data_IF_600217012254
#
_entry.id   IF_600217012254
#
_cell.length_a   1.000
_cell.length_b   1.000
_cell.length_c   1.000
_cell.angle_alpha   90.00
_cell.angle_beta   90.00
_cell.angle_gamma   90.00
#
_symmetry.space_group_name_H-M   'P 1'
#
loop_
_entity.id
_entity.type
_entity.pdbx_description
1 polymer ?
#
# COMPACT_ATOMS: atom_id res chain seq x y z
N UNK A 1 4.75 10.90 -24.95
CA UNK A 1 3.75 12.33 -25.35
C UNK A 1 4.09 13.28 -24.72
N UNK A 2 3.88 14.63 -25.86
CA UNK A 2 4.67 15.54 -25.89
C UNK A 2 3.89 16.64 -25.03
N UNK A 3 2.76 16.36 -25.31
CA UNK A 3 1.13 17.48 -25.12
C UNK A 3 0.52 16.55 -24.58
N UNK A 4 -0.28 17.22 -23.57
CA UNK A 4 -1.16 16.76 -22.72
C UNK A 4 -2.88 16.14 -23.48
N UNK A 5 -2.65 16.31 -24.91
CA UNK A 5 -4.09 16.35 -25.53
C UNK A 5 -3.42 15.16 -26.18
N UNK A 6 -2.04 14.48 -26.81
CA UNK A 6 -1.44 13.39 -26.85
C UNK A 6 -1.95 12.55 -25.98
N UNK A 7 -1.65 12.94 -24.72
CA UNK A 7 -1.54 11.92 -23.53
C UNK A 7 -3.47 11.21 -23.34
N UNK A 8 -4.39 12.45 -24.00
CA UNK A 8 -5.42 12.11 -23.72
C UNK A 8 -5.62 10.88 -24.83
N UNK A 9 -4.94 10.99 -25.82
CA UNK A 9 -5.64 10.32 -26.99
C UNK A 9 -5.47 8.97 -26.90
N UNK A 10 -4.27 8.96 -26.31
CA UNK A 10 -3.57 7.02 -25.80
C UNK A 10 -3.90 6.55 -24.65
N UNK A 11 -4.53 7.59 -23.65
CA UNK A 11 -5.37 6.92 -22.67
C UNK A 11 -6.48 6.66 -23.40
N UNK A 12 -7.24 7.17 -24.04
CA UNK A 12 -8.94 7.05 -24.55
C UNK A 12 -8.65 6.05 -25.34
N UNK A 13 -7.56 5.46 -26.46
CA UNK A 13 -7.31 4.42 -27.21
C UNK A 13 -6.99 3.22 -25.91
N UNK A 14 -6.82 3.40 -25.13
CA UNK A 14 -6.23 1.98 -23.92
C UNK A 14 -4.83 1.47 -23.96
N UNK A 15 -4.05 2.41 -24.12
CA UNK A 15 -2.80 2.11 -23.93
C UNK A 15 -2.33 2.02 -22.49
N UNK A 16 -2.85 2.54 -21.36
CA UNK A 16 -2.56 2.56 -20.30
C UNK A 16 -3.61 1.42 -19.62
N UNK A 17 -2.81 0.56 -18.70
CA UNK A 17 -3.53 0.11 -17.69
C UNK A 17 -3.32 0.78 -16.07
N UNK A 18 -4.23 0.27 -15.29
CA UNK A 18 -4.28 0.73 -13.46
C UNK A 18 -4.73 -0.47 -13.08
N UNK A 19 -3.80 -0.74 -12.53
CA UNK A 19 -3.86 -2.38 -11.19
C UNK A 19 -4.47 -3.52 -12.59
N UNK A 20 -3.81 -3.62 -13.86
CA UNK A 20 -3.99 -4.61 -14.63
C UNK A 20 -4.80 -4.44 -15.26
N UNK A 21 -5.70 -3.12 -15.01
CA UNK A 21 -6.96 -2.97 -15.47
C UNK A 21 -6.93 -1.91 -17.00
N UNK A 22 -7.51 -2.14 -18.08
CA UNK A 22 -7.39 -0.87 -19.03
C UNK A 22 -8.10 0.07 -18.61
N UNK A 23 -7.49 1.42 -18.32
CA UNK A 23 -8.33 2.59 -18.12
C UNK A 23 -8.57 3.48 -19.46
N UNK A 24 -9.41 4.21 -19.96
CA UNK A 24 -9.66 4.96 -21.17
C UNK A 24 -10.40 6.38 -20.86
N UNK A 25 -10.49 6.47 -19.21
CA UNK A 25 -10.84 7.96 -19.29
C UNK A 25 -9.54 8.47 -18.59
N UNK A 26 -8.73 9.96 -18.75
CA UNK A 26 -7.65 9.85 -17.96
C UNK A 26 -7.81 10.78 -17.37
N UNK A 27 -9.29 11.21 -16.08
CA UNK A 27 -9.79 11.71 -14.81
C UNK A 27 -9.86 10.37 -14.10
N UNK A 28 -9.95 9.25 -14.15
CA UNK A 28 -9.47 7.58 -13.36
C UNK A 28 -8.62 8.38 -12.58
N UNK A 29 -8.77 8.49 -11.20
CA UNK A 29 -7.74 8.56 -10.03
C UNK A 29 -6.86 7.25 -9.90
N UNK A 30 -6.11 7.73 -9.40
CA UNK A 30 -5.08 6.88 -9.08
C UNK A 30 -4.65 7.04 -8.10
N UNK A 31 -4.23 6.23 -7.08
CA UNK A 31 -3.64 6.53 -5.66
C UNK A 31 -2.57 6.05 -4.87
N UNK A 32 -3.04 5.68 -3.50
CA UNK A 32 -1.50 5.08 -2.78
C UNK A 32 -1.10 3.60 -3.28
N UNK A 33 0.07 2.88 -3.62
CA UNK A 33 0.30 1.81 -4.35
C UNK A 33 -0.14 1.43 -5.48
N UNK A 34 -1.48 1.85 -6.21
CA UNK A 34 -1.77 2.12 -7.61
C UNK A 34 -0.58 1.71 -8.85
N UNK A 35 -0.23 0.61 -9.47
CA UNK A 35 -0.04 0.55 -10.04
C UNK A 35 0.13 0.87 -11.82
N UNK A 36 0.75 1.62 -12.50
CA UNK A 36 0.18 2.07 -13.82
C UNK A 36 1.12 1.48 -14.97
N UNK A 37 0.51 0.91 -15.82
CA UNK A 37 1.57 0.33 -16.90
C UNK A 37 1.33 0.42 -18.02
N UNK A 38 2.62 0.90 -19.37
CA UNK A 38 2.06 1.18 -20.65
C UNK A 38 2.75 -0.21 -21.07
N UNK A 39 1.98 -0.90 -21.58
CA UNK A 39 2.70 -1.96 -22.22
C UNK A 39 2.65 -1.91 -23.30
N UNK A 40 2.65 -0.89 -24.25
CA UNK A 40 3.35 -0.55 -25.77
C UNK A 40 4.89 -0.52 -25.56
N UNK A 41 5.16 0.72 -24.48
CA UNK A 41 7.16 0.63 -23.92
C UNK A 41 7.30 -0.29 -22.90
N UNK A 42 6.41 -1.66 -22.43
CA UNK A 42 6.78 -2.64 -21.49
C UNK A 42 7.33 -1.82 -19.87
N UNK A 43 7.08 -0.65 -19.96
CA UNK A 43 6.98 -0.06 -18.39
C UNK A 43 6.53 0.11 -17.37
N UNK A 44 6.81 0.05 -16.12
CA UNK A 44 5.11 0.25 -15.05
C UNK A 44 5.53 1.04 -14.20
N UNK A 45 5.21 1.41 -13.35
CA UNK A 45 5.58 2.23 -12.38
C UNK A 45 4.63 2.32 -11.08
N UNK A 46 4.84 2.44 -9.93
CA UNK A 46 3.81 2.40 -8.52
C UNK A 46 4.35 3.61 -8.47
N UNK A 47 2.54 4.08 -7.68
CA UNK A 47 2.64 5.42 -6.97
C UNK A 47 2.97 4.85 -5.63
N UNK A 48 4.13 5.92 -5.08
CA UNK A 48 4.29 6.12 -3.55
C UNK A 48 4.49 6.95 -3.29
N UNK A 49 4.35 7.15 -1.55
CA UNK A 49 4.86 8.59 -0.86
C UNK A 49 5.92 8.85 -1.30
N UNK A 50 6.70 10.01 -1.40
CA UNK A 50 7.13 10.61 -1.64
C UNK A 50 7.44 12.56 -0.52
N UNK A 51 8.61 13.02 -0.31
CA UNK A 51 8.67 14.12 0.24
C UNK A 51 7.85 15.15 -0.54
N UNK A 52 7.67 16.24 -0.64
CA UNK A 52 7.27 17.48 -1.14
C UNK A 52 6.28 17.31 -2.11
N UNK A 53 5.78 16.23 -2.56
CA UNK A 53 4.71 15.90 -3.77
C UNK A 53 3.86 14.88 -3.39
N UNK A 54 4.23 14.78 -1.96
CA UNK A 54 2.78 13.75 -0.99
C UNK A 54 2.78 12.37 -1.97
N UNK A 55 2.55 11.90 -3.35
CA UNK A 55 2.90 10.92 -4.14
C UNK A 55 3.93 11.31 -5.50
N UNK A 56 4.61 10.09 -5.94
CA UNK A 56 5.35 10.11 -7.02
C UNK A 56 4.80 9.01 -7.75
N UNK A 57 6.11 8.65 -8.73
CA UNK A 57 5.77 7.48 -9.65
C UNK A 57 7.42 7.29 -9.26
N UNK A 58 7.35 5.76 -9.37
CA UNK A 58 8.38 4.90 -8.96
C UNK A 58 8.19 3.43 -10.37
N UNK A 59 9.92 4.03 -10.84
CA UNK A 59 9.50 2.42 -11.95
C UNK A 59 9.86 1.43 -11.31
N UNK A 60 8.92 0.33 -11.86
CA UNK A 60 8.92 -0.97 -11.01
C UNK A 60 9.51 -1.89 -12.02
N UNK A 61 9.48 -3.16 -11.94
CA UNK A 61 9.95 -4.50 -12.47
C UNK A 61 8.42 -5.06 -13.01
N UNK A 62 8.47 -5.72 -14.54
CA UNK A 62 7.05 -6.26 -14.70
C UNK A 62 6.55 -7.62 -13.71
N UNK A 63 7.46 -7.96 -12.96
CA UNK A 63 7.53 -8.89 -11.81
C UNK A 63 6.35 -8.06 -10.89
N UNK A 64 6.98 -7.14 -10.36
CA UNK A 64 6.68 -6.00 -8.83
C UNK A 64 5.25 -5.60 -9.81
N UNK A 65 5.01 -5.43 -10.89
CA UNK A 65 3.58 -5.08 -10.98
C UNK A 65 2.72 -5.71 -11.16
N UNK A 66 2.88 -6.68 -11.11
CA UNK A 66 1.89 -8.17 -10.79
C UNK A 66 0.89 -7.69 -9.55
N UNK A 67 1.95 -6.96 -8.54
CA UNK A 67 1.48 -7.48 -7.04
C UNK A 67 1.21 -6.00 -6.41
N UNK A 68 0.28 -5.92 -5.09
CA UNK A 68 -0.04 -4.63 -4.56
C UNK A 68 -0.43 -4.85 -3.09
N UNK A 69 0.82 -4.19 -2.69
CA UNK A 69 0.32 -3.92 -1.03
C UNK A 69 -0.89 -3.03 -0.81
N UNK A 70 -1.62 -3.75 0.01
CA UNK A 70 -2.65 -3.28 0.28
C UNK A 70 -2.71 -3.31 1.74
N UNK A 71 -3.25 -2.09 2.60
CA UNK A 71 -3.41 -1.64 3.92
C UNK A 71 -4.73 -2.47 4.67
N UNK A 72 -4.91 -2.96 5.50
CA UNK A 72 -6.44 -3.47 6.23
C UNK A 72 -6.89 -2.44 6.93
N UNK A 73 -7.91 -1.83 6.17
CA UNK A 73 -8.37 -0.77 6.99
C UNK A 73 -9.69 -0.80 8.48
N UNK A 74 -10.18 -1.98 7.50
CA UNK A 74 -11.38 -2.86 8.91
C UNK A 74 -11.13 -4.00 8.64
N UNK A 75 -11.45 -5.42 9.52
CA UNK A 75 -12.36 -6.40 9.14
C UNK A 75 -13.61 -6.91 9.88
N UNK A 76 -14.25 -7.29 9.00
CA UNK A 76 -16.04 -7.47 9.07
C UNK A 76 -16.24 -8.86 9.37
N UNK A 77 -16.87 -10.00 10.37
CA UNK A 77 -16.87 -10.84 9.84
C UNK A 77 -18.51 -10.75 8.87
N UNK A 78 -18.41 -11.94 7.85
CA UNK A 78 -19.61 -11.85 7.25
C UNK A 78 -20.22 -13.60 7.22
N UNK A 79 -21.72 -13.37 6.31
CA UNK A 79 -22.62 -14.94 6.47
C UNK A 79 -21.44 -15.97 5.97
N UNK A 80 -22.33 -16.74 7.21
CA UNK A 80 -21.20 -18.10 7.61
C UNK A 80 -20.12 -18.13 8.27
N UNK A 81 -19.58 -17.30 9.21
CA UNK A 81 -18.23 -16.82 9.83
C UNK A 81 -16.81 -17.15 9.09
N UNK A 82 -17.20 -16.35 7.88
CA UNK A 82 -16.05 -15.86 7.17
C UNK A 82 -15.49 -14.50 7.69
N UNK A 83 -14.25 -14.32 7.30
CA UNK A 83 -14.10 -12.87 7.64
C UNK A 83 -13.46 -11.73 6.45
N UNK A 84 -14.04 -10.74 6.19
CA UNK A 84 -13.77 -9.65 4.89
C UNK A 84 -12.67 -8.87 5.39
N UNK A 85 -11.50 -8.61 4.64
CA UNK A 85 -10.68 -7.64 4.64
C UNK A 85 -11.01 -6.22 3.93
N UNK A 86 -11.27 -4.82 4.33
CA UNK A 86 -12.05 -4.30 3.50
C UNK A 86 -10.29 -3.33 3.66
N UNK A 87 -9.94 -3.17 2.41
CA UNK A 87 -8.30 -2.69 1.92
C UNK A 87 -8.28 -0.92 1.53
N UNK A 88 -7.63 -0.50 1.70
CA UNK A 88 -7.61 1.21 1.81
C UNK A 88 -7.93 1.70 0.32
N UNK A 89 -7.66 0.62 -0.66
CA UNK A 89 -7.87 1.24 -2.01
C UNK A 89 -9.50 0.70 -2.50
N UNK A 90 -10.04 0.28 -1.40
CA UNK A 90 -12.21 -0.21 -1.45
C UNK A 90 -12.00 -1.40 -1.78
N UNK A 91 -11.10 -2.00 -2.20
CA UNK A 91 -11.30 -3.67 -2.47
C UNK A 91 -11.57 -4.24 -1.29
N UNK A 92 -12.03 -5.70 -1.54
CA UNK A 92 -12.49 -6.46 -0.22
C UNK A 92 -11.79 -7.69 -0.65
N UNK A 93 -11.18 -8.30 0.58
CA UNK A 93 -10.97 -9.74 0.28
C UNK A 93 -11.61 -11.07 1.71
N UNK A 94 -11.79 -12.22 0.73
CA UNK A 94 -12.62 -13.06 1.47
C UNK A 94 -12.11 -13.80 1.98
N UNK A 95 -11.32 -14.36 3.42
CA UNK A 95 -10.69 -14.83 3.96
C UNK A 95 -11.63 -16.25 4.42
N UNK A 96 -11.57 -17.11 3.75
CA UNK A 96 -12.85 -18.60 4.44
C UNK A 96 -12.39 -19.24 5.45
N UNK A 97 -12.74 -19.16 6.81
CA UNK A 97 -12.75 -20.06 7.76
C UNK A 97 -13.47 -21.20 8.00
N UNK A 98 -12.68 -22.16 8.58
CA UNK A 98 -13.36 -23.61 8.21
C UNK A 98 -14.45 -23.31 9.50
N UNK A 99 -13.51 -23.51 10.75
CA UNK A 99 -14.71 -23.06 12.03
C UNK A 99 -14.56 -21.65 12.93
N UNK A 100 -16.38 -21.25 12.42
CA UNK A 100 -16.31 -19.71 12.53
C UNK A 100 -16.27 -19.48 14.39
N UNK A 101 -16.53 -20.69 15.40
CA UNK A 101 -16.18 -20.74 16.81
C UNK A 101 -14.61 -20.42 16.64
N UNK A 102 -13.73 -21.03 16.19
CA UNK A 102 -11.79 -21.22 16.52
C UNK A 102 -11.59 -20.50 15.10
N UNK A 103 -11.88 -19.43 14.94
CA UNK A 103 -10.98 -18.48 12.85
C UNK A 103 -9.52 -19.21 12.81
N UNK A 104 -8.83 -20.12 13.00
CA UNK A 104 -7.39 -20.21 12.99
C UNK A 104 -6.77 -19.63 11.92
N UNK A 105 -7.89 -19.41 10.65
CA UNK A 105 -7.34 -18.41 9.37
C UNK A 105 -7.51 -17.31 9.88
N UNK A 106 -7.69 -16.66 10.54
CA UNK A 106 -7.73 -15.09 10.68
C UNK A 106 -6.54 -14.37 11.93
N UNK A 107 -5.48 -14.51 11.15
CA UNK A 107 -4.36 -14.25 11.07
C UNK A 107 -3.94 -12.53 11.34
N UNK A 108 -5.19 -11.88 10.48
CA UNK A 108 -4.89 -10.35 9.52
C UNK A 108 -5.68 -9.39 10.66
N UNK A 109 -4.95 -8.30 11.15
CA UNK A 109 -4.99 -7.41 11.85
C UNK A 109 -4.96 -6.07 11.05
N UNK A 110 -6.18 -5.19 11.51
CA UNK A 110 -6.50 -3.66 11.18
C UNK A 110 -4.73 -3.07 11.17
N UNK A 111 -4.59 -2.21 9.76
CA UNK A 111 -3.45 -1.75 9.78
C UNK A 111 -2.28 -2.56 9.20
N UNK A 112 -2.39 -3.80 9.37
CA UNK A 112 -1.45 -4.85 8.49
C UNK A 112 -1.95 -4.47 7.27
N UNK A 113 -0.62 -5.14 6.44
CA UNK A 113 -1.02 -4.71 4.80
C UNK A 113 -0.71 -6.24 4.16
N UNK A 114 -1.62 -6.47 3.14
CA UNK A 114 -2.15 -7.00 2.21
C UNK A 114 -0.75 -7.50 1.00
N UNK A 115 -0.03 -8.51 0.29
CA UNK A 115 0.00 -8.36 -0.82
C UNK A 115 -0.80 -8.89 -1.60
N UNK A 116 -1.26 -8.23 -2.32
CA UNK A 116 -2.19 -9.27 -3.26
C UNK A 116 -1.78 -8.98 -4.79
N UNK A 117 -1.79 -10.26 -5.21
CA UNK A 117 -2.20 -10.49 -6.96
C UNK A 117 -3.09 -9.67 -7.79
N UNK A 118 -2.62 -8.77 -8.34
CA UNK A 118 -3.77 -8.06 -9.83
C UNK A 118 -4.31 -8.85 -10.63
N UNK A 119 -4.09 -10.62 -10.38
CA UNK A 119 -4.79 -11.00 -11.55
C UNK A 119 -5.89 -11.45 -11.01
N UNK A 120 -5.91 -12.45 -9.61
CA UNK A 120 -6.85 -12.87 -9.09
C UNK A 120 -7.20 -12.89 -7.57
N UNK A 121 -6.75 -11.66 -7.22
CA UNK A 121 -6.73 -10.61 -5.76
C UNK A 121 -6.35 -11.79 -4.54
N UNK A 122 -5.42 -12.14 -4.74
CA UNK A 122 -4.96 -13.96 -3.52
C UNK A 122 -4.39 -12.81 -3.27
N UNK A 123 -4.46 -12.78 -1.42
CA UNK A 123 -3.24 -12.43 -0.69
C UNK A 123 -1.86 -13.77 -0.95
N UNK A 124 -0.91 -12.78 -1.40
CA UNK A 124 0.62 -13.44 -1.18
C UNK A 124 1.09 -13.48 -0.10
N UNK A 125 1.09 -12.69 0.38
CA UNK A 125 2.22 -12.24 1.65
C UNK A 125 0.96 -11.43 2.82
N UNK A 126 1.13 -11.65 3.74
CA UNK A 126 0.80 -10.74 5.23
C UNK A 126 1.99 -9.76 6.01
N UNK A 127 1.85 -8.79 6.08
CA UNK A 127 3.01 -7.73 6.77
C UNK A 127 2.25 -6.97 7.96
N UNK A 128 2.30 -7.62 9.13
CA UNK A 128 1.52 -6.84 10.37
C UNK A 128 1.92 -5.96 10.64
N UNK A 129 1.61 -4.88 11.18
CA UNK A 129 1.90 -3.54 11.74
C UNK A 129 2.42 -4.03 13.39
N UNK A 130 3.64 -4.11 13.56
CA UNK A 130 4.32 -4.69 14.81
C UNK A 130 5.86 -4.23 14.45
N UNK A 131 6.36 -4.02 16.25
CA UNK A 131 8.11 -3.70 16.31
C UNK A 131 9.07 -4.17 14.86
N UNK A 132 9.78 -3.67 14.98
CA UNK A 132 10.97 -4.08 13.50
C UNK A 132 10.59 -3.81 12.49
N UNK A 133 9.17 -4.09 12.19
CA UNK A 133 8.93 -3.96 10.53
C UNK A 133 9.77 -2.44 9.74
N UNK A 134 9.52 -2.65 8.71
CA UNK A 134 9.98 -1.69 7.57
C UNK A 134 8.59 -1.01 7.15
N UNK A 135 8.38 0.44 7.35
CA UNK A 135 7.18 1.16 7.11
C UNK A 135 7.63 2.24 6.24
N UNK A 136 6.60 2.77 5.03
CA UNK A 136 6.85 4.33 4.68
C UNK A 136 5.93 5.03 5.48
N UNK A 137 5.65 6.22 5.62
CA UNK A 137 5.13 7.60 5.62
C UNK A 137 4.36 7.85 4.70
N UNK A 138 2.90 7.69 4.68
CA UNK A 138 1.78 8.08 3.81
C UNK A 138 1.85 9.44 3.73
N UNK A 139 1.50 10.13 5.08
CA UNK A 139 1.14 11.58 4.77
C UNK A 139 1.71 12.11 6.31
N UNK A 140 1.14 13.32 6.03
CA UNK A 140 1.39 14.14 7.51
C UNK A 140 3.01 14.85 6.91
N UNK A 141 3.74 15.62 8.09
CA UNK A 141 4.69 16.48 8.03
C UNK A 141 6.54 15.34 7.16
N UNK A 142 5.87 14.16 7.71
CA UNK A 142 7.20 12.88 7.48
C UNK A 142 6.80 12.37 6.55
N UNK A 143 5.93 12.53 5.34
CA UNK A 143 5.60 12.25 3.94
C UNK A 143 6.44 11.60 3.35
N UNK A 144 6.70 10.24 2.47
CA UNK A 144 7.98 9.17 1.90
C UNK A 144 8.70 9.11 3.20
N UNK A 145 9.37 9.56 3.84
CA UNK A 145 10.38 8.92 4.63
C UNK A 145 9.82 7.05 5.01
N UNK A 146 10.92 6.36 4.99
CA UNK A 146 10.92 5.39 5.92
C UNK A 146 11.74 4.94 6.83
N UNK A 147 11.47 4.22 7.72
CA UNK A 147 11.62 3.81 8.49
C UNK A 147 11.44 2.27 9.20
N UNK A 148 12.62 1.94 10.47
CA UNK A 148 11.66 0.75 10.94
C UNK A 148 10.85 1.21 12.44
N UNK A 149 10.37 0.21 12.67
CA UNK A 149 9.07 0.61 13.57
C UNK A 149 10.22 0.15 15.09
N UNK A 150 9.97 1.27 15.71
CA UNK A 150 10.96 1.06 17.10
C UNK A 150 9.78 1.21 18.24
N UNK A 151 8.76 1.59 18.01
CA UNK A 151 7.34 1.70 19.39
C UNK A 151 6.27 2.40 18.74
N UNK A 152 5.05 1.70 19.66
CA UNK A 152 3.56 2.74 19.25
C UNK A 152 3.51 2.24 20.60
N UNK A 153 3.23 3.90 20.55
CA UNK A 153 2.84 4.97 22.23
C UNK A 153 1.35 5.43 21.72
N UNK A 154 0.54 4.96 22.60
CA UNK A 154 -1.58 5.42 22.45
C UNK A 154 -0.54 6.57 23.56
N UNK A 155 -1.66 7.80 22.41
CA UNK A 155 -1.49 8.92 22.54
C UNK A 155 -1.85 9.15 23.85
N UNK A 156 -1.32 10.12 24.65
CA UNK A 156 -1.38 10.84 25.87
C UNK A 156 -2.66 11.77 25.87
N UNK A 157 -3.07 12.36 24.40
CA UNK A 157 -4.39 13.55 24.64
C UNK A 157 -5.68 13.06 23.98
N UNK A 158 -6.53 13.47 24.83
CA UNK A 158 -8.07 13.29 24.41
C UNK A 158 -8.65 13.31 23.14
N UNK A 159 -7.67 12.59 22.00
CA UNK A 159 -8.37 12.05 20.55
C UNK A 159 -7.82 11.38 20.62
N UNK A 160 -6.74 10.34 21.21
CA UNK A 160 -6.51 8.87 20.96
C UNK A 160 -5.89 9.01 19.88
N UNK A 161 -5.16 9.30 19.24
CA UNK A 161 -3.92 9.27 18.34
C UNK A 161 -2.95 8.40 18.88
N UNK A 162 -2.60 7.63 17.96
CA UNK A 162 -1.68 6.67 18.55
C UNK A 162 -0.26 7.50 17.78
N UNK A 163 0.84 7.51 18.78
CA UNK A 163 2.06 7.43 17.68
C UNK A 163 3.26 6.72 17.74
N UNK A 164 3.64 7.08 16.31
CA UNK A 164 4.53 5.82 16.03
C UNK A 164 6.01 6.40 15.92
N UNK A 165 6.72 5.58 16.75
CA UNK A 165 8.29 6.12 16.42
C UNK A 165 9.23 5.04 15.65
N UNK A 166 9.71 6.06 14.47
CA UNK A 166 10.20 5.30 13.06
C UNK A 166 12.16 5.79 13.57
N UNK A 167 13.00 3.93 13.18
CA UNK A 167 14.07 5.01 12.63
C UNK A 167 14.47 4.88 11.70
N UNK A 168 15.13 6.01 10.91
CA UNK A 168 15.77 5.72 9.51
C UNK A 168 16.94 4.80 9.41
N UNK A 169 17.82 4.64 7.93
CA UNK A 169 18.19 4.03 7.87
C UNK A 169 19.80 4.36 8.40
N UNK A 170 19.83 5.52 8.80
CA UNK A 170 21.02 6.56 9.55
C UNK A 170 20.72 6.63 10.86
N UNK A 171 19.53 6.00 11.62
CA UNK A 171 19.53 5.84 13.22
C UNK A 171 18.89 7.07 13.55
N UNK A 172 18.30 8.29 13.05
CA UNK A 172 17.63 9.04 13.39
C UNK A 172 16.53 8.62 13.23
N UNK A 173 15.76 9.25 14.83
CA UNK A 173 14.24 8.60 15.18
C UNK A 173 13.40 9.89 14.65
N UNK A 174 12.09 9.78 14.29
CA UNK A 174 11.19 10.34 14.00
C UNK A 174 9.65 9.84 14.15
N UNK A 175 8.56 10.34 14.76
CA UNK A 175 7.54 9.98 14.75
C UNK A 175 6.11 10.70 14.04
N UNK A 176 5.22 10.19 13.61
CA UNK A 176 4.26 10.08 13.11
C UNK A 176 2.81 9.64 13.44
N UNK A 177 2.05 9.78 12.89
CA UNK A 177 0.18 9.41 13.60
C UNK A 177 0.24 7.68 13.13
N UNK A 178 -0.33 6.77 13.55
CA UNK A 178 -0.53 5.52 13.14
C UNK A 178 -1.05 5.58 11.78
N UNK A 179 -2.29 5.90 11.57
CA UNK A 179 -3.01 6.49 10.52
C UNK A 179 -2.23 6.79 9.15
N UNK A 180 -0.71 7.14 9.43
CA UNK A 180 0.01 7.45 8.31
C UNK A 180 0.95 6.30 7.67
N UNK A 181 1.22 5.42 8.84
CA UNK A 181 2.12 4.31 8.82
C UNK A 181 1.53 3.37 8.04
N UNK A 182 2.36 2.91 6.87
CA UNK A 182 2.21 2.15 6.19
C UNK A 182 3.27 0.68 5.89
N UNK A 183 3.17 -0.05 6.32
CA UNK A 183 4.14 -1.39 6.48
C UNK A 183 4.15 -1.72 5.39
N UNK A 184 5.70 -1.91 4.50
CA UNK A 184 5.91 -2.16 3.54
C UNK A 184 7.45 -3.78 3.55
N UNK A 185 7.41 -3.82 4.64
CA UNK A 185 8.23 -5.25 4.82
C UNK A 185 8.49 -5.55 6.29
N UNK A 186 9.22 -6.24 6.04
CA UNK A 186 9.70 -7.04 7.60
C UNK A 186 11.50 -6.80 7.47
N UNK A 187 11.74 -7.41 6.96
CA UNK A 187 13.90 -7.44 6.65
C UNK A 187 13.78 -6.32 5.56
N UNK A 188 13.26 -6.89 4.59
CA UNK A 188 13.24 -5.99 3.36
C UNK A 188 12.24 -5.11 2.74
N UNK A 189 11.79 -4.27 2.14
CA UNK A 189 10.76 -3.82 0.96
C UNK A 189 10.31 -4.63 0.18
N UNK A 190 9.21 -5.35 0.45
CA UNK A 190 8.32 -5.83 -0.63
C UNK A 190 8.32 -4.58 -1.74
N UNK A 191 8.55 -3.46 -1.81
CA UNK A 191 8.31 -2.59 -3.07
C UNK A 191 9.57 -2.10 -3.60
N UNK A 192 9.90 -1.30 -4.70
CA UNK A 192 10.86 -0.33 -4.96
C UNK A 192 10.73 0.77 -4.10
N UNK A 193 10.98 1.67 -3.71
CA UNK A 193 11.75 3.17 -2.96
C UNK A 193 11.89 3.46 -3.84
N UNK A 194 11.94 4.59 -3.77
CA UNK A 194 12.56 6.53 -4.60
C UNK A 194 14.07 6.38 -3.66
N UNK A 195 15.07 6.80 -5.04
CA UNK A 195 16.62 6.73 -4.71
C UNK A 195 16.34 7.37 -3.58
N UNK A 196 17.23 6.66 -2.07
CA UNK A 196 17.69 7.30 -1.09
C UNK A 196 16.38 7.70 -0.46
N UNK A 197 15.73 6.78 -0.52
CA UNK A 197 14.62 6.13 0.68
C UNK A 197 14.86 5.53 1.69
N UNK A 198 15.84 4.55 1.51
CA UNK A 198 15.91 3.40 2.48
C UNK A 198 17.58 2.86 1.78
#
# INVERSE_FOLDING_TARGET
>A
AKTGREVRKLVAEGHFKVDGKVRRNYKFPVGLMDVVEIPKTGESFRLVPVPTKVLGLVRITPEEAKTKPCRIENKVTVKGGHIQLNLHDGRNVLVKVSDPKNPVEDIYEPLGVVVLSLEDNRILEYIPLEKGVIAIVSGGRNVGRVGRVVEIIPGALKKRKYIVTLEDRFGNLFQTSLEYVFPIGREKPVITLPEGAW
#
